data_IF_768178107305
#
_entry.id   IF_768178107305
#
_cell.length_a   1.000
_cell.length_b   1.000
_cell.length_c   1.000
_cell.angle_alpha   90.00
_cell.angle_beta   90.00
_cell.angle_gamma   90.00
#
_symmetry.space_group_name_H-M   'P 1'
#
loop_
_entity.id
_entity.type
_entity.pdbx_description
1 polymer ?
#
# COMPACT_ATOMS: atom_id res chain seq x y z
N UNK A 1 8.56 8.64 20.55
CA UNK A 1 8.04 9.45 18.53
C UNK A 1 8.17 8.18 17.27
N UNK A 2 7.42 8.16 16.77
CA UNK A 2 7.32 7.20 16.04
C UNK A 2 8.73 7.39 15.00
N UNK A 3 9.85 6.54 14.94
CA UNK A 3 10.79 6.65 14.36
C UNK A 3 10.61 6.32 12.86
N UNK A 4 10.78 7.68 11.71
CA UNK A 4 10.76 7.00 10.51
C UNK A 4 11.28 5.79 9.66
N UNK A 5 12.45 5.26 10.02
CA UNK A 5 12.45 3.22 10.43
C UNK A 5 11.51 2.73 10.14
N UNK A 6 10.56 3.12 11.62
CA UNK A 6 9.54 1.97 12.05
C UNK A 6 8.46 2.32 11.01
N UNK A 7 7.79 3.39 10.41
CA UNK A 7 6.87 3.73 9.62
C UNK A 7 7.26 3.27 7.90
N UNK A 8 8.72 2.97 7.44
CA UNK A 8 9.22 2.48 6.40
C UNK A 8 9.11 1.09 6.70
N UNK A 9 8.93 0.34 7.63
CA UNK A 9 8.93 -0.90 7.46
C UNK A 9 7.16 -1.80 7.34
N UNK A 10 6.75 -1.15 7.41
CA UNK A 10 4.99 -1.01 7.82
C UNK A 10 5.00 -1.40 6.03
N UNK A 11 5.48 0.03 5.18
CA UNK A 11 4.98 -0.42 3.82
C UNK A 11 5.88 -1.66 3.45
N UNK A 12 5.21 -2.16 2.50
CA UNK A 12 5.66 -3.60 1.62
C UNK A 12 6.71 -2.93 0.42
N UNK A 13 7.52 -4.24 0.19
CA UNK A 13 8.95 -3.35 -0.70
C UNK A 13 8.20 -3.29 -2.47
N UNK A 14 7.27 -4.06 -2.58
CA UNK A 14 6.71 -4.54 -3.75
C UNK A 14 5.04 -5.11 -3.50
N UNK A 15 4.51 -4.49 -4.60
CA UNK A 15 2.90 -5.07 -4.68
C UNK A 15 2.99 -5.77 -6.41
N UNK A 16 1.99 -6.51 -6.41
CA UNK A 16 1.70 -7.38 -8.01
C UNK A 16 0.26 -6.67 -8.75
N UNK A 17 0.83 -6.30 -10.01
CA UNK A 17 -0.42 -5.54 -10.51
C UNK A 17 -0.84 -6.64 -11.49
N UNK A 18 -2.19 -7.00 -11.52
CA UNK A 18 -2.90 -7.93 -12.64
C UNK A 18 -2.74 -7.26 -14.17
N UNK A 19 -2.15 -8.21 -14.83
CA UNK A 19 -1.99 -7.93 -16.33
C UNK A 19 -3.01 -8.88 -16.98
N UNK A 20 -4.29 -8.62 -16.28
CA UNK A 20 -5.18 -9.72 -17.10
C UNK A 20 -4.83 -10.97 -17.51
N UNK A 21 -4.58 -11.16 -18.81
CA UNK A 21 -4.13 -13.05 -19.49
C UNK A 21 -2.45 -12.59 -19.31
N UNK A 22 -1.69 -11.18 -19.46
CA UNK A 22 -0.35 -11.69 -18.80
C UNK A 22 0.03 -12.18 -17.96
N UNK A 23 -0.63 -12.47 -16.72
CA UNK A 23 -0.16 -12.94 -15.21
C UNK A 23 -0.18 -11.34 -14.93
N UNK A 24 0.65 -11.76 -13.48
CA UNK A 24 0.91 -10.28 -12.60
C UNK A 24 2.38 -10.02 -12.70
N UNK A 25 2.05 -8.38 -13.17
CA UNK A 25 3.66 -8.11 -12.41
C UNK A 25 3.98 -7.21 -11.10
N UNK A 26 5.34 -7.34 -11.08
CA UNK A 26 5.80 -6.64 -9.83
C UNK A 26 6.39 -5.39 -9.99
N UNK A 27 5.91 -4.77 -9.18
CA UNK A 27 6.00 -2.79 -8.90
C UNK A 27 5.91 -2.86 -7.68
N UNK A 28 7.61 -2.11 -7.54
CA UNK A 28 8.08 -1.21 -6.40
C UNK A 28 7.35 -0.63 -5.60
N UNK A 29 7.05 -0.21 -4.06
CA UNK A 29 6.94 0.70 -3.81
C UNK A 29 7.62 2.04 -3.45
N UNK A 30 8.12 1.83 -3.44
CA UNK A 30 9.75 2.83 -3.27
C UNK A 30 9.96 4.29 -4.56
N UNK A 31 8.66 4.38 -4.92
CA UNK A 31 8.45 5.56 -6.04
C UNK A 31 7.28 6.22 -5.57
N UNK A 32 7.18 7.61 -6.14
CA UNK A 32 6.85 8.58 -5.77
C UNK A 32 5.35 8.43 -7.00
N UNK A 33 4.32 8.40 -6.40
CA UNK A 33 3.35 8.07 -6.98
C UNK A 33 1.74 9.08 -7.73
N UNK A 34 2.90 10.51 -7.36
CA UNK A 34 2.39 11.70 -7.82
C UNK A 34 2.15 11.82 -9.62
N UNK A 35 1.19 12.25 -10.38
CA UNK A 35 1.09 12.42 -11.60
C UNK A 35 2.58 13.25 -12.33
N UNK A 36 3.03 13.83 -11.69
CA UNK A 36 4.15 15.19 -12.27
C UNK A 36 5.49 14.79 -11.57
N UNK A 37 5.62 13.50 -11.13
CA UNK A 37 7.14 13.30 -10.23
C UNK A 37 7.41 11.66 -10.64
N UNK A 38 8.88 11.54 -10.73
CA UNK A 38 9.14 10.24 -11.29
C UNK A 38 10.00 10.05 -10.53
N UNK A 39 9.97 10.25 -9.29
CA UNK A 39 10.89 9.66 -8.47
C UNK A 39 11.08 8.06 -7.86
N UNK A 40 11.91 7.52 -8.44
CA UNK A 40 12.38 6.24 -7.73
C UNK A 40 12.93 6.03 -6.44
N UNK A 41 13.66 6.88 -6.51
CA UNK A 41 15.27 7.16 -5.39
C UNK A 41 14.06 7.18 -3.76
N UNK A 42 14.46 5.47 -3.37
CA UNK A 42 14.36 5.24 -1.94
C UNK A 42 14.43 6.63 -1.00
N UNK A 43 15.82 7.27 -0.88
CA UNK A 43 16.17 7.99 0.16
C UNK A 43 15.47 9.54 -0.02
N UNK A 44 14.91 9.64 -1.22
CA UNK A 44 13.86 11.04 -1.09
C UNK A 44 12.50 10.53 -0.82
N UNK A 45 12.50 9.66 -0.38
CA UNK A 45 10.56 9.41 -0.03
C UNK A 45 10.62 9.08 1.47
N UNK A 46 10.15 10.13 2.12
CA UNK A 46 10.13 10.25 3.90
C UNK A 46 8.56 10.23 4.35
N UNK A 47 8.63 8.75 4.93
CA UNK A 47 6.97 8.48 5.78
C UNK A 47 7.40 9.49 6.36
N UNK A 48 6.32 10.10 7.05
CA UNK A 48 6.08 10.89 8.40
C UNK A 48 5.03 10.59 9.02
N UNK A 49 4.04 9.76 8.83
CA UNK A 49 2.67 9.85 9.55
C UNK A 49 2.30 8.55 9.41
N UNK A 50 1.45 7.25 10.45
CA UNK A 50 0.92 6.25 9.42
C UNK A 50 -0.69 6.84 10.45
N UNK A 51 -1.66 6.37 9.83
CA UNK A 51 -2.93 5.80 10.67
C UNK A 51 -3.31 4.52 10.26
N UNK A 52 -4.07 4.20 11.06
CA UNK A 52 -4.39 2.79 11.32
C UNK A 52 -5.68 2.22 11.78
N UNK A 53 -6.46 1.81 10.64
CA UNK A 53 -8.30 1.43 10.90
C UNK A 53 -8.62 0.17 10.89
N UNK A 54 -9.12 -0.76 11.83
CA UNK A 54 -9.36 -1.83 11.61
C UNK A 54 -10.82 -2.05 12.17
N UNK A 55 -11.47 -2.57 11.30
CA UNK A 55 -12.74 -3.38 11.76
C UNK A 55 -12.48 -4.99 11.36
N UNK A 56 -13.98 -5.75 11.92
CA UNK A 56 -14.46 -7.02 11.38
C UNK A 56 -14.10 -7.26 10.40
N UNK A 57 -14.07 -6.59 9.03
CA UNK A 57 -13.90 -7.33 7.50
C UNK A 57 -12.43 -7.04 7.08
N UNK A 58 -11.95 -5.46 7.65
CA UNK A 58 -10.73 -5.43 6.95
C UNK A 58 -10.16 -4.58 7.99
N UNK A 59 -8.73 -4.20 7.45
CA UNK A 59 -7.83 -3.18 8.09
C UNK A 59 -6.89 -2.58 6.95
N UNK A 60 -6.95 -1.42 7.37
CA UNK A 60 -6.54 -0.60 6.48
C UNK A 60 -5.48 0.69 7.36
N UNK A 61 -3.89 0.40 7.06
CA UNK A 61 -3.21 1.21 7.25
C UNK A 61 -3.00 2.28 5.80
N UNK A 62 -2.79 3.49 6.60
CA UNK A 62 -2.32 4.73 5.95
C UNK A 62 -0.89 5.03 5.97
N UNK A 63 -0.57 5.55 5.25
CA UNK A 63 0.98 5.51 5.34
C UNK A 63 1.54 7.34 4.17
N UNK A 64 1.97 8.02 4.88
CA UNK A 64 2.21 9.83 4.75
C UNK A 64 3.66 9.77 3.97
N UNK A 65 3.53 9.96 2.85
CA UNK A 65 4.59 10.05 2.31
C UNK A 65 5.27 11.42 1.34
N UNK A 66 5.99 12.26 2.27
CA UNK A 66 6.56 12.97 1.69
C UNK A 66 8.22 13.08 0.31
N UNK A 67 7.69 13.15 -1.13
CA UNK A 67 8.39 12.98 -1.69
C UNK A 67 9.49 14.43 -1.76
N UNK A 68 10.62 14.15 -1.37
CA UNK A 68 12.08 15.27 -1.10
C UNK A 68 12.18 16.03 -2.45
N UNK A 69 12.37 14.77 -3.93
CA UNK A 69 11.99 15.20 -5.26
C UNK A 69 11.10 15.91 -5.67
N UNK A 70 10.17 16.15 -5.94
CA UNK A 70 8.99 17.38 -6.32
C UNK A 70 8.25 17.99 -5.16
N UNK A 71 9.12 17.52 -3.95
CA UNK A 71 8.21 18.53 -2.47
C UNK A 71 6.74 17.69 -2.11
N UNK A 72 6.06 16.99 -3.11
CA UNK A 72 5.12 16.94 -3.07
C UNK A 72 4.71 15.92 -1.89
N UNK A 73 3.19 15.65 -1.63
CA UNK A 73 2.93 14.84 -0.36
C UNK A 73 1.71 13.70 -0.92
N UNK A 74 2.30 12.30 -0.77
CA UNK A 74 0.86 11.28 -1.19
C UNK A 74 1.18 10.44 -0.05
N UNK A 75 -0.03 9.82 -0.02
CA UNK A 75 -0.77 8.60 0.96
C UNK A 75 -0.46 7.17 0.31
N UNK A 76 0.26 6.16 0.58
CA UNK A 76 -0.18 4.99 0.74
C UNK A 76 -1.03 4.33 1.74
N UNK A 77 -2.39 3.48 0.73
CA UNK A 77 -3.40 3.20 1.24
C UNK A 77 -3.30 1.61 1.09
N UNK A 78 -2.81 0.97 2.54
CA UNK A 78 -2.78 -0.46 2.35
C UNK A 78 -4.21 -1.22 2.87
N UNK A 79 -4.62 -1.66 2.15
CA UNK A 79 -6.25 -2.36 2.89
C UNK A 79 -6.51 -3.75 2.86
N UNK A 80 -5.95 -4.66 3.81
CA UNK A 80 -6.25 -5.85 3.85
C UNK A 80 -7.99 -6.50 3.98
N UNK A 81 -8.07 -7.07 3.46
CA UNK A 81 -9.72 -7.93 3.61
C UNK A 81 -8.81 -9.53 4.31
N UNK A 82 -10.04 -9.30 5.00
CA UNK A 82 -9.33 -10.54 6.60
C UNK A 82 -10.01 -12.08 6.01
N UNK A 83 -11.59 -11.77 5.25
CA UNK A 83 -12.44 -12.82 4.74
C UNK A 83 -12.52 -13.25 3.35
N UNK A 84 -11.29 -13.04 2.77
CA UNK A 84 -11.60 -13.34 1.24
C UNK A 84 -12.31 -14.85 0.34
N UNK A 85 -11.80 -15.98 0.99
CA UNK A 85 -11.75 -17.10 0.99
C UNK A 85 -11.82 -18.06 2.43
N UNK A 86 -13.18 -18.88 2.57
CA UNK A 86 -12.74 -20.06 3.55
C UNK A 86 -13.09 -21.48 2.85
N UNK A 87 -12.13 -22.25 2.96
CA UNK A 87 -12.46 -23.71 2.60
C UNK A 87 -13.98 -23.91 3.15
N UNK A 88 -14.47 -24.62 2.05
CA UNK A 88 -16.08 -25.69 2.70
C UNK A 88 -15.66 -27.09 3.04
N UNK A 89 -14.63 -27.12 2.82
CA UNK A 89 -13.77 -29.06 2.96
C UNK A 89 -13.04 -29.06 4.33
N UNK A 90 -12.61 -28.17 4.65
CA UNK A 90 -11.99 -28.04 6.55
C UNK A 90 -12.30 -26.61 6.88
N UNK A 91 -13.28 -26.89 8.18
CA UNK A 91 -13.49 -26.23 8.83
C UNK A 91 -12.44 -25.19 9.80
N UNK A 92 -11.15 -25.76 9.74
CA UNK A 92 -9.89 -25.42 10.84
C UNK A 92 -9.49 -24.77 9.75
N UNK A 93 -9.44 -24.50 8.56
CA UNK A 93 -8.92 -24.01 7.47
C UNK A 93 -8.84 -22.26 7.91
N UNK A 94 -7.63 -21.41 8.08
CA UNK A 94 -7.84 -19.75 8.28
C UNK A 94 -8.47 -19.24 7.03
N UNK A 95 -9.23 -18.64 7.16
CA UNK A 95 -9.65 -17.71 5.98
C UNK A 95 -8.30 -16.77 5.04
N UNK A 96 -8.70 -16.81 4.06
CA UNK A 96 -7.61 -16.16 3.21
C UNK A 96 -8.26 -14.98 3.40
N UNK A 97 -6.85 -14.10 3.32
CA UNK A 97 -6.89 -12.15 3.11
C UNK A 97 -6.55 -12.13 1.95
N UNK A 98 -6.69 -10.88 1.48
CA UNK A 98 -6.18 -10.48 0.53
C UNK A 98 -5.37 -8.55 0.91
N UNK A 99 -4.51 -8.32 0.34
CA UNK A 99 -3.76 -7.58 0.56
C UNK A 99 -3.88 -6.12 -0.61
N UNK A 100 -4.21 -4.98 -0.71
CA UNK A 100 -4.35 -4.24 -1.51
C UNK A 100 -3.86 -2.70 -1.18
N UNK A 101 -3.02 -2.54 -2.39
CA UNK A 101 -2.24 -1.29 -1.89
C UNK A 101 -3.18 0.09 -3.22
N UNK A 102 -3.22 1.72 -2.90
CA UNK A 102 -3.79 2.42 -3.52
C UNK A 102 -2.83 4.13 -3.06
N UNK A 103 -2.60 4.23 -4.00
CA UNK A 103 -2.02 5.79 -4.01
C UNK A 103 -3.01 6.82 -3.46
N UNK A 104 -2.60 7.83 -2.84
CA UNK A 104 -4.01 9.12 -2.40
C UNK A 104 -3.25 10.22 -2.98
N UNK A 105 -3.47 11.33 -3.03
CA UNK A 105 -2.88 12.44 -2.93
C UNK A 105 -3.14 13.01 -1.66
N UNK A 106 -2.28 14.44 -1.61
CA UNK A 106 -2.10 15.11 -0.10
C UNK A 106 -3.78 15.05 0.38
N UNK A 107 -4.85 15.39 -0.34
CA UNK A 107 -6.07 15.64 0.02
C UNK A 107 -6.78 14.29 -0.10
N UNK A 108 -6.28 12.81 0.23
CA UNK A 108 -7.29 11.26 0.29
C UNK A 108 -7.87 11.57 -1.27
N UNK A 109 -7.67 12.07 -2.00
CA UNK A 109 -8.08 11.91 -3.96
C UNK A 109 -7.46 10.77 -4.00
N UNK A 110 -8.03 9.56 -4.48
CA UNK A 110 -7.75 8.21 -5.38
C UNK A 110 -6.93 8.41 -6.38
N UNK A 111 -5.72 7.78 -6.73
CA UNK A 111 -5.06 8.54 -7.70
C UNK A 111 -4.56 7.11 -8.49
N UNK A 112 -5.07 5.99 -8.15
CA UNK A 112 -4.95 4.25 -8.31
C UNK A 112 -4.95 3.28 -7.98
N UNK A 113 -5.42 2.36 -7.97
CA UNK A 113 -4.79 1.41 -7.36
C UNK A 113 -3.81 0.53 -8.17
N UNK A 114 -2.68 0.61 -7.18
CA UNK A 114 -1.05 -0.04 -7.87
C UNK A 114 -0.98 -1.37 -7.88
N UNK A 115 -1.50 -2.24 -6.54
CA UNK A 115 -1.69 -3.78 -6.91
C UNK A 115 -1.68 -4.34 -5.80
N UNK A 116 -1.76 -5.83 -5.56
CA UNK A 116 -1.90 -6.35 -4.52
C UNK A 116 -0.75 -6.87 -3.78
N UNK A 117 -0.58 -7.07 -2.33
CA UNK A 117 0.73 -7.41 -1.45
C UNK A 117 0.17 -8.90 -0.13
#
# INVERSE_FOLDING_TARGET
MVDNEDLRNEIPSDAYISLARRGMEKISLDQCFLKDCDNEDLELLEPYKMEEEEDEIKQIKKIYIKCKKCSGNFILKLETIKLVAKSTKDDDEEALSMGMVYALDANGKNLGHIGYF
#
